data_IF_216775116566
#
_entry.id   IF_216775116566
#
_cell.length_a   1.000
_cell.length_b   1.000
_cell.length_c   1.000
_cell.angle_alpha   90.00
_cell.angle_beta   90.00
_cell.angle_gamma   90.00
#
_symmetry.space_group_name_H-M   'P 1'
#
loop_
_entity.id
_entity.type
_entity.pdbx_description
1 polymer ?
#
# COMPACT_ATOMS: atom_id res chain seq x y z
N UNK A 1 -20.30 17.83 -9.72
CA UNK A 1 -20.19 18.02 -10.90
C UNK A 1 -19.37 16.88 -11.91
N UNK A 2 -19.72 15.63 -12.16
CA UNK A 2 -19.09 14.87 -13.21
C UNK A 2 -19.79 13.87 -13.03
N UNK A 3 -20.39 13.25 -14.00
CA UNK A 3 -21.65 12.06 -14.03
C UNK A 3 -20.40 10.83 -14.83
N UNK A 4 -20.87 9.73 -14.07
CA UNK A 4 -20.14 7.99 -14.62
C UNK A 4 -21.44 7.42 -15.07
N UNK A 5 -21.13 6.74 -15.82
CA UNK A 5 -22.67 6.17 -16.89
C UNK A 5 -22.54 4.55 -16.10
N UNK A 6 -23.46 4.21 -16.22
CA UNK A 6 -23.63 2.28 -15.78
C UNK A 6 -24.27 1.91 -17.39
N UNK A 7 -23.77 1.24 -17.60
CA UNK A 7 -24.36 0.30 -18.31
C UNK A 7 -25.63 -0.65 -17.89
N UNK A 8 -26.76 -0.93 -18.33
CA UNK A 8 -27.93 -1.45 -17.84
C UNK A 8 -27.93 -2.59 -19.04
N UNK A 9 -27.23 -3.75 -18.13
CA UNK A 9 -28.20 -5.09 -18.93
C UNK A 9 -29.24 -5.71 -17.98
N UNK A 10 -30.50 -5.27 -19.16
CA UNK A 10 -32.10 -5.18 -18.47
C UNK A 10 -32.47 -6.32 -18.22
N UNK A 11 -33.35 -6.55 -17.09
CA UNK A 11 -34.44 -7.37 -17.06
C UNK A 11 -35.37 -7.26 -16.44
N UNK A 12 -36.78 -6.69 -17.86
CA UNK A 12 -37.59 -6.59 -17.45
C UNK A 12 -38.63 -7.34 -16.64
N UNK A 13 -39.46 -6.87 -15.33
CA UNK A 13 -40.51 -7.38 -15.22
C UNK A 13 -41.66 -6.26 -15.04
N UNK A 14 -42.90 -6.51 -15.29
CA UNK A 14 -43.75 -5.84 -15.36
C UNK A 14 -45.23 -6.59 -14.49
N UNK A 15 -45.84 -5.00 -13.73
CA UNK A 15 -47.02 -5.13 -13.61
C UNK A 15 -47.26 -6.12 -12.06
N UNK A 16 -47.73 -5.18 -11.24
CA UNK A 16 -49.25 -5.57 -10.11
C UNK A 16 -48.98 -4.76 -8.92
N UNK A 17 -49.89 -3.46 -8.79
CA UNK A 17 -50.78 -3.12 -7.65
C UNK A 17 -50.71 -2.71 -6.01
N UNK A 18 -50.93 -1.79 -6.37
CA UNK A 18 -50.44 -0.41 -4.99
C UNK A 18 -50.82 -1.03 -3.27
N UNK A 19 -49.60 -0.18 -2.88
CA UNK A 19 -49.93 -0.35 -0.96
C UNK A 19 -49.47 1.15 -0.47
N UNK A 20 -50.05 1.45 1.01
CA UNK A 20 -50.19 3.26 0.98
C UNK A 20 -48.51 3.10 1.74
N UNK A 21 -48.09 4.26 1.50
CA UNK A 21 -46.54 4.73 1.83
C UNK A 21 -46.45 4.38 3.61
N UNK A 22 -45.47 3.72 4.07
CA UNK A 22 -44.67 3.97 5.02
C UNK A 22 -43.12 4.33 4.83
N UNK A 23 -42.92 5.52 5.00
CA UNK A 23 -41.41 6.33 4.76
C UNK A 23 -40.69 4.97 5.63
N UNK A 24 -40.23 4.18 4.63
CA UNK A 24 -39.09 3.34 5.44
C UNK A 24 -38.21 4.56 5.71
N UNK A 25 -37.53 4.28 6.58
CA UNK A 25 -36.51 5.11 7.10
C UNK A 25 -34.75 4.73 5.96
N UNK A 26 -34.57 5.48 4.86
CA UNK A 26 -33.24 5.42 4.49
C UNK A 26 -32.37 4.56 5.17
N UNK A 27 -32.36 3.17 5.28
CA UNK A 27 -31.29 2.56 5.50
C UNK A 27 -30.67 2.33 4.46
N UNK A 28 -29.45 3.61 5.14
CA UNK A 28 -27.94 3.99 4.16
C UNK A 28 -27.65 2.48 4.68
N UNK A 29 -27.21 1.82 3.29
CA UNK A 29 -26.39 0.58 3.09
C UNK A 29 -25.24 0.85 3.77
N UNK A 30 -24.98 0.29 4.90
CA UNK A 30 -24.02 0.00 6.07
C UNK A 30 -22.79 0.02 5.03
N UNK A 31 -21.68 1.04 5.50
CA UNK A 31 -20.30 0.63 4.92
C UNK A 31 -19.96 -0.52 4.90
N UNK A 32 -19.69 -1.16 3.77
CA UNK A 32 -19.34 -2.65 4.04
C UNK A 32 -17.53 -1.87 4.36
N UNK A 33 -17.01 -2.75 5.23
CA UNK A 33 -15.71 -2.25 5.84
C UNK A 33 -15.56 -3.50 5.02
N UNK A 34 -14.55 -3.05 3.67
CA UNK A 34 -13.59 -3.90 3.01
C UNK A 34 -12.42 -3.52 3.96
N UNK A 35 -11.96 -4.80 4.65
CA UNK A 35 -10.65 -4.97 4.74
C UNK A 35 -9.73 -5.07 3.87
N UNK A 36 -9.32 -4.31 3.10
CA UNK A 36 -8.78 -4.14 1.96
C UNK A 36 -7.13 -4.84 2.18
N UNK A 37 -7.24 -6.21 2.19
CA UNK A 37 -6.10 -6.48 2.28
C UNK A 37 -5.09 -6.65 0.65
N UNK A 38 -4.55 -5.54 0.13
CA UNK A 38 -3.60 -5.27 -0.49
C UNK A 38 -2.13 -5.51 -0.54
N UNK A 39 -2.04 -6.68 -1.44
CA UNK A 39 -0.49 -7.01 -1.42
C UNK A 39 0.03 -6.09 -2.26
N UNK A 40 0.55 -5.20 -2.10
CA UNK A 40 1.46 -4.17 -2.99
C UNK A 40 3.07 -4.16 -3.00
N UNK A 41 3.78 -4.07 -4.14
CA UNK A 41 5.15 -4.17 -4.03
C UNK A 41 5.88 -2.77 -3.38
N UNK A 42 6.72 -2.91 -2.65
CA UNK A 42 7.48 -1.85 -2.23
C UNK A 42 8.40 -1.72 -2.80
N UNK A 43 8.28 -0.74 -3.90
CA UNK A 43 9.74 -0.43 -4.77
C UNK A 43 10.13 0.91 -4.94
N UNK A 44 11.66 0.65 -4.50
CA UNK A 44 12.67 1.93 -4.77
C UNK A 44 13.53 1.67 -5.90
N UNK A 45 13.01 3.04 -6.39
CA UNK A 45 14.34 2.71 -7.58
C UNK A 45 14.65 4.50 -7.63
N UNK A 46 16.05 4.19 -7.89
CA UNK A 46 16.63 5.28 -7.72
C UNK A 46 17.97 5.55 -9.34
N UNK A 47 17.34 6.07 -10.02
CA UNK A 47 17.92 6.26 -11.10
C UNK A 47 18.85 7.30 -11.36
N UNK A 48 19.29 7.87 -9.66
CA UNK A 48 20.41 8.78 -9.71
C UNK A 48 21.83 7.96 -9.08
N UNK A 49 21.45 6.55 -8.25
CA UNK A 49 22.56 5.91 -7.95
C UNK A 49 22.82 3.99 -8.65
N UNK A 50 22.09 3.73 -9.45
CA UNK A 50 22.21 2.86 -10.21
C UNK A 50 21.39 1.84 -9.45
N UNK A 51 20.57 1.65 -8.93
CA UNK A 51 20.17 0.72 -7.90
C UNK A 51 18.87 0.24 -8.03
N UNK A 52 18.60 -0.81 -7.67
CA UNK A 52 16.87 -1.01 -7.85
C UNK A 52 16.67 -2.36 -6.33
N UNK A 53 15.77 -1.58 -5.69
CA UNK A 53 15.40 -2.28 -4.38
C UNK A 53 13.92 -2.60 -4.27
N UNK A 54 13.63 -3.83 -3.99
CA UNK A 54 12.15 -4.13 -3.62
C UNK A 54 11.56 -4.95 -2.62
N UNK A 55 10.96 -4.91 -2.20
CA UNK A 55 10.60 -5.87 -1.01
C UNK A 55 8.87 -6.14 -1.10
N UNK A 56 8.68 -6.86 -0.45
CA UNK A 56 7.10 -7.29 -0.64
C UNK A 56 6.96 -6.66 1.06
N UNK A 57 5.43 -6.73 0.66
CA UNK A 57 4.87 -6.07 2.42
C UNK A 57 3.41 -6.99 2.14
N UNK A 58 2.68 -7.19 3.40
CA UNK A 58 0.90 -7.52 3.43
C UNK A 58 0.68 -6.97 4.40
N UNK A 59 -0.49 -5.81 3.94
CA UNK A 59 -1.07 -4.42 4.82
C UNK A 59 -2.27 -4.11 4.55
N UNK A 60 -3.12 -3.85 5.42
CA UNK A 60 -4.51 -3.52 5.59
C UNK A 60 -4.64 -1.66 5.58
N UNK A 61 -5.97 -1.12 5.11
CA UNK A 61 -5.83 -0.24 5.55
C UNK A 61 -7.54 -0.40 5.90
N UNK A 62 -7.53 0.69 7.30
CA UNK A 62 -8.70 0.02 7.88
C UNK A 62 -9.70 1.78 7.76
N UNK A 63 -10.75 2.03 6.80
CA UNK A 63 -11.46 3.11 7.38
C UNK A 63 -12.04 3.44 8.05
N UNK A 64 -11.36 5.02 9.10
CA UNK A 64 -11.68 5.02 9.85
C UNK A 64 -11.18 4.57 11.38
N UNK A 65 -10.12 3.62 11.49
CA UNK A 65 -9.35 3.13 11.94
C UNK A 65 -7.44 2.33 11.80
N UNK A 66 -7.10 2.06 12.56
CA UNK A 66 -5.55 1.93 12.65
C UNK A 66 -5.13 0.93 11.65
N UNK A 67 -4.72 1.82 10.20
CA UNK A 67 -4.29 0.58 9.26
C UNK A 67 -3.09 -0.05 10.14
N UNK A 68 -2.30 -1.25 9.18
CA UNK A 68 -1.13 -2.13 9.49
C UNK A 68 -0.65 -2.64 8.58
N UNK A 69 0.47 -3.61 8.81
CA UNK A 69 1.15 -3.96 7.98
C UNK A 69 1.48 -5.69 8.95
N UNK A 70 1.03 -6.49 7.96
CA UNK A 70 0.69 -8.06 8.74
C UNK A 70 2.05 -8.42 8.81
N UNK A 71 2.81 -8.64 7.28
CA UNK A 71 3.84 -9.11 7.21
C UNK A 71 4.82 -8.52 6.40
N UNK A 72 6.26 -9.16 5.96
CA UNK A 72 7.53 -8.29 5.24
C UNK A 72 7.74 -9.47 4.59
N UNK A 73 8.10 -10.04 3.89
CA UNK A 73 8.54 -11.14 2.89
C UNK A 73 9.49 -10.25 1.16
N UNK A 74 10.22 -11.38 1.42
CA UNK A 74 10.50 -11.67 -0.23
C UNK A 74 11.37 -9.94 -0.81
N UNK A 75 12.75 -10.11 -0.38
CA UNK A 75 13.57 -8.86 -0.68
C UNK A 75 14.51 -8.82 -1.96
N UNK A 76 15.17 -7.81 -2.70
CA UNK A 76 15.77 -7.88 -3.89
C UNK A 76 16.38 -6.61 -3.48
N UNK A 77 17.63 -6.62 -4.25
CA UNK A 77 18.58 -5.52 -4.17
C UNK A 77 19.57 -5.73 -5.45
N UNK A 78 19.27 -4.92 -6.38
CA UNK A 78 20.46 -4.69 -7.91
C UNK A 78 21.15 -3.50 -8.10
N UNK A 79 22.35 -3.59 -8.36
CA UNK A 79 23.08 -2.65 -8.48
C UNK A 79 23.90 -2.97 -9.76
N UNK A 80 23.01 -1.61 -10.23
CA UNK A 80 24.11 -1.20 -12.06
C UNK A 80 25.94 -0.85 -11.85
N UNK A 81 27.00 -1.06 -11.86
CA UNK A 81 28.07 -1.20 -12.11
C UNK A 81 28.73 -0.60 -10.50
N UNK A 82 28.28 -1.87 -9.68
CA UNK A 82 28.84 -2.05 -8.42
C UNK A 82 28.06 -3.43 -7.51
N UNK A 83 28.69 -3.37 -6.40
CA UNK A 83 27.99 -4.13 -5.44
C UNK A 83 27.25 -4.08 -4.30
N UNK A 84 26.22 -5.04 -3.56
CA UNK A 84 25.34 -4.63 -2.61
C UNK A 84 25.71 -5.36 -1.12
N UNK A 85 25.83 -4.99 -0.19
CA UNK A 85 25.52 -6.07 0.90
C UNK A 85 24.84 -5.78 2.13
N UNK A 86 24.97 -6.13 3.38
CA UNK A 86 24.25 -5.86 4.48
C UNK A 86 22.82 -5.38 4.53
N UNK A 87 21.64 -6.31 3.59
CA UNK A 87 20.46 -6.49 3.71
C UNK A 87 19.90 -7.19 4.59
N UNK A 88 19.02 -5.79 5.06
CA UNK A 88 18.10 -6.05 6.25
C UNK A 88 16.75 -5.12 6.33
N UNK A 89 15.71 -6.04 6.08
CA UNK A 89 14.08 -6.28 6.21
C UNK A 89 13.66 -5.69 7.01
N UNK A 90 13.28 -4.75 7.74
CA UNK A 90 12.28 -4.48 9.01
C UNK A 90 10.90 -4.35 8.98
N UNK A 91 10.27 -4.94 9.71
CA UNK A 91 8.65 -3.79 10.16
C UNK A 91 9.69 -3.39 11.50
N UNK A 92 9.95 -2.06 11.06
CA UNK A 92 10.03 -1.44 12.45
C UNK A 92 8.55 -0.45 13.06
N UNK A 93 7.43 -0.88 12.67
CA UNK A 93 6.17 -0.22 13.57
C UNK A 93 5.10 -1.25 12.60
N UNK A 94 4.25 -1.78 13.10
CA UNK A 94 3.74 -2.72 12.72
C UNK A 94 2.39 -2.13 12.20
N UNK A 95 1.32 -1.31 13.60
CA UNK A 95 0.23 -0.37 13.44
C UNK A 95 0.36 0.91 13.47
N UNK A 96 -0.21 1.70 12.51
CA UNK A 96 -0.38 3.11 12.42
C UNK A 96 -0.89 3.79 14.06
N UNK A 97 0.02 4.80 14.25
CA UNK A 97 -1.11 5.21 15.86
C UNK A 97 -0.77 6.88 15.75
N UNK A 98 -0.80 7.67 16.43
CA UNK A 98 -0.70 8.92 17.00
C UNK A 98 0.63 9.80 16.33
N UNK A 99 1.75 9.05 16.56
CA UNK A 99 3.11 8.95 16.64
C UNK A 99 3.72 8.59 15.09
N UNK A 100 2.54 8.01 14.01
CA UNK A 100 2.70 8.15 12.73
C UNK A 100 2.62 6.71 11.84
N UNK A 101 2.56 6.99 10.48
CA UNK A 101 2.14 5.41 9.82
C UNK A 101 3.14 3.83 10.42
N UNK A 102 2.48 2.64 10.26
CA UNK A 102 3.31 1.97 10.02
C UNK A 102 4.31 1.86 9.19
N UNK A 103 5.35 1.06 9.26
CA UNK A 103 6.72 1.47 8.59
C UNK A 103 7.42 0.37 8.69
N UNK A 104 7.84 -0.14 7.46
CA UNK A 104 8.31 -1.29 6.84
C UNK A 104 9.72 -0.77 6.08
N UNK A 105 11.06 -1.44 6.41
CA UNK A 105 12.30 -0.63 5.53
C UNK A 105 13.13 -1.36 5.47
N UNK A 106 13.26 -1.77 4.00
CA UNK A 106 14.47 -2.49 3.84
C UNK A 106 15.72 -1.48 3.74
N UNK A 107 16.83 -2.01 4.55
CA UNK A 107 17.94 -0.85 4.17
C UNK A 107 18.93 -2.18 3.52
N UNK A 108 20.34 -1.55 2.96
CA UNK A 108 21.24 -2.16 2.06
C UNK A 108 22.48 -0.92 1.90
N UNK A 109 23.82 -1.74 1.76
CA UNK A 109 24.69 -0.85 1.35
C UNK A 109 24.81 -1.21 0.22
N UNK A 110 25.51 -0.13 -0.76
CA UNK A 110 25.87 0.02 -1.98
C UNK A 110 27.17 0.43 -2.43
N UNK A 111 28.47 -0.42 -3.18
CA UNK A 111 29.37 -0.07 -3.49
C UNK A 111 29.94 -0.17 -4.54
N UNK A 112 30.28 1.13 -5.73
CA UNK A 112 30.56 1.48 -6.90
C UNK A 112 31.78 0.79 -7.48
N UNK A 113 31.65 0.02 -8.65
CA UNK A 113 33.19 -0.17 -9.13
C UNK A 113 34.33 0.68 -9.43
N UNK A 114 35.36 0.56 -8.52
CA UNK A 114 36.42 1.40 -8.66
C UNK A 114 36.51 2.64 -7.77
N UNK A 115 35.49 2.29 -6.77
CA UNK A 115 35.45 3.41 -5.41
C UNK A 115 35.74 2.39 -4.27
N UNK A 116 36.13 2.86 -3.47
CA UNK A 116 36.30 2.14 -1.94
C UNK A 116 35.27 2.90 -1.24
N UNK A 117 34.05 3.83 -1.58
CA UNK A 117 33.56 4.69 -0.57
C UNK A 117 32.11 3.85 -0.74
N UNK A 118 31.69 3.05 0.30
CA UNK A 118 30.12 2.55 0.23
C UNK A 118 28.86 3.68 0.99
N UNK A 119 27.54 3.77 0.26
CA UNK A 119 26.79 4.56 0.51
C UNK A 119 25.79 3.50 1.65
N UNK A 120 25.18 3.77 2.30
CA UNK A 120 23.64 3.59 2.88
C UNK A 120 22.27 4.17 2.50
N UNK A 121 21.91 3.14 1.73
CA UNK A 121 20.98 3.32 1.32
C UNK A 121 19.55 2.35 2.22
N UNK A 122 18.08 3.05 1.68
CA UNK A 122 16.99 2.29 2.29
C UNK A 122 15.79 2.99 1.27
N UNK A 123 14.49 2.09 1.85
CA UNK A 123 13.59 2.34 1.29
C UNK A 123 12.47 1.42 2.08
N UNK A 124 11.27 2.45 2.00
CA UNK A 124 10.29 2.38 3.12
C UNK A 124 8.44 1.98 2.43
N UNK A 125 8.27 1.10 3.38
CA UNK A 125 6.57 1.36 2.97
C UNK A 125 6.12 2.15 4.29
N UNK A 126 5.41 2.84 4.24
CA UNK A 126 4.42 3.50 4.80
C UNK A 126 2.94 3.35 4.97
N UNK A 127 2.05 2.85 5.88
CA UNK A 127 0.49 2.35 5.84
C UNK A 127 0.07 3.45 6.96
N UNK A 128 -0.91 4.33 6.67
CA UNK A 128 -1.48 5.09 7.51
C UNK A 128 -2.38 6.43 6.88
N UNK A 129 -3.11 7.19 7.42
CA UNK A 129 -4.06 7.93 6.96
C UNK A 129 -4.94 7.89 5.99
N UNK A 130 -5.45 6.13 5.94
CA UNK A 130 -6.50 6.03 4.91
C UNK A 130 -5.65 5.57 3.14
N UNK A 131 -3.76 5.73 3.41
CA UNK A 131 -3.75 5.42 1.93
C UNK A 131 -1.86 4.17 2.40
N UNK A 132 -1.45 3.83 1.17
CA UNK A 132 0.07 3.35 1.53
C UNK A 132 0.53 4.01 0.50
N UNK A 133 2.50 4.67 0.76
CA UNK A 133 3.07 5.47 0.07
C UNK A 133 4.70 4.74 0.58
N UNK A 134 5.52 5.26 -0.46
CA UNK A 134 6.90 4.74 -0.26
C UNK A 134 8.30 5.71 -0.05
N UNK A 135 8.91 5.79 0.14
CA UNK A 135 9.69 6.63 0.62
C UNK A 135 11.30 5.74 0.70
N UNK A 136 12.79 6.51 -0.02
CA UNK A 136 13.63 6.15 -0.36
C UNK A 136 14.39 7.20 -0.05
N UNK A 137 16.03 6.93 0.35
CA UNK A 137 17.13 7.60 0.01
C UNK A 137 18.21 7.74 -1.22
#
# INVERSE_FOLDING_TARGET
MKKFMVLALGVTLLTGSFGLAVPVSAETPSTTNSNLSTQEWCKGISQQYKYVSKFYADYVIVSGGPSYISNVYTLSVGVVGGTHSDKSLVLRKEREDFRGPAEAVLQFKVTFYGSSASGDYWVKLNVGGGNAWESHS
#
